data_IF_653912324402
#
_entry.id   IF_653912324402
#
_cell.length_a   1.000
_cell.length_b   1.000
_cell.length_c   1.000
_cell.angle_alpha   90.00
_cell.angle_beta   90.00
_cell.angle_gamma   90.00
#
_symmetry.space_group_name_H-M   'P 1'
#
loop_
_entity.id
_entity.type
_entity.pdbx_description
1 polymer ?
#
# COMPACT_ATOMS: atom_id res chain seq x y z
N UNK A 1 -13.91 12.01 1.64
CA UNK A 1 -13.43 11.52 3.07
C UNK A 1 -12.69 11.75 3.51
N UNK A 2 -12.29 12.00 4.24
CA UNK A 2 -11.65 12.56 5.46
C UNK A 2 -10.26 11.55 5.77
N UNK A 3 -8.87 11.88 5.70
CA UNK A 3 -8.34 11.39 5.62
C UNK A 3 -7.61 10.21 6.99
N UNK A 4 -8.02 10.67 8.21
CA UNK A 4 -8.25 9.91 9.22
C UNK A 4 -8.86 8.89 9.40
N UNK A 5 -10.10 8.68 8.27
CA UNK A 5 -10.93 7.63 7.90
C UNK A 5 -10.28 6.73 6.98
N UNK A 6 -10.06 7.40 6.09
CA UNK A 6 -9.51 6.38 5.11
C UNK A 6 -8.07 5.22 5.91
N UNK A 7 -7.49 6.24 6.47
CA UNK A 7 -6.46 5.61 7.48
C UNK A 7 -6.77 4.22 7.94
N UNK A 8 -8.25 4.85 8.97
CA UNK A 8 -8.41 3.59 9.78
C UNK A 8 -9.46 2.72 9.04
N UNK A 9 -9.89 2.45 7.75
CA UNK A 9 -10.44 2.21 7.40
C UNK A 9 -9.17 1.12 6.73
N UNK A 10 -8.58 1.58 5.93
CA UNK A 10 -7.21 0.75 5.37
C UNK A 10 -6.65 -0.31 6.58
N UNK A 11 -6.38 0.92 7.39
CA UNK A 11 -6.13 -0.34 8.34
C UNK A 11 -6.87 -1.46 9.15
N UNK A 12 -8.21 -1.23 9.22
CA UNK A 12 -9.14 -2.65 9.79
C UNK A 12 -8.88 -3.73 8.69
N UNK A 13 -9.21 -3.17 6.86
CA UNK A 13 -9.47 -3.59 6.37
C UNK A 13 -7.91 -4.59 5.95
N UNK A 14 -6.25 -4.28 6.24
CA UNK A 14 -5.42 -4.75 6.00
C UNK A 14 -5.13 -5.90 6.88
N UNK A 15 -5.49 -5.18 8.22
CA UNK A 15 -5.66 -6.40 9.34
C UNK A 15 -6.71 -7.74 9.20
N UNK A 16 -7.50 -7.43 8.32
CA UNK A 16 -8.30 -8.39 8.21
C UNK A 16 -7.77 -9.46 6.84
N UNK A 17 -7.26 -8.90 5.97
CA UNK A 17 -6.94 -9.99 4.98
C UNK A 17 -5.97 -11.62 5.43
N UNK A 18 -5.84 -11.71 7.03
CA UNK A 18 -4.84 -12.83 7.27
C UNK A 18 -4.15 -12.52 8.16
N UNK A 19 -3.27 -13.47 8.62
CA UNK A 19 -2.51 -13.35 9.91
C UNK A 19 -1.12 -12.99 9.51
N UNK A 20 -1.44 -11.40 10.44
CA UNK A 20 -0.24 -10.43 10.15
C UNK A 20 0.36 -10.13 11.33
N UNK A 21 1.77 -9.60 10.88
CA UNK A 21 2.12 -8.85 12.55
C UNK A 21 2.19 -7.17 11.81
N UNK A 22 1.27 -6.71 12.68
CA UNK A 22 1.47 -4.95 12.16
C UNK A 22 2.89 -4.55 13.05
N UNK A 23 3.53 -3.51 13.00
CA UNK A 23 4.38 -2.91 13.35
C UNK A 23 4.09 -1.08 13.32
N UNK A 24 4.30 -0.41 14.55
CA UNK A 24 4.33 0.86 14.26
C UNK A 24 5.60 2.17 14.82
N UNK A 25 5.93 2.52 13.54
CA UNK A 25 7.44 3.27 13.57
C UNK A 25 7.34 4.34 14.67
N UNK A 26 8.80 3.84 15.57
CA UNK A 26 8.47 5.30 16.97
C UNK A 26 8.61 6.46 16.42
N UNK A 27 7.55 7.78 17.29
CA UNK A 27 6.95 9.04 16.89
C UNK A 27 6.77 9.31 15.68
N UNK A 28 6.30 8.51 14.64
CA UNK A 28 5.33 8.32 13.32
C UNK A 28 4.10 7.59 13.28
N UNK A 29 3.26 8.06 12.81
CA UNK A 29 1.51 7.90 12.70
C UNK A 29 1.79 7.13 11.25
N UNK A 30 2.91 5.78 11.44
CA UNK A 30 3.34 5.16 10.36
C UNK A 30 3.04 3.69 10.48
N UNK A 31 2.76 2.53 10.14
CA UNK A 31 1.83 1.53 10.27
C UNK A 31 2.65 0.53 8.74
N UNK A 32 3.50 -0.47 9.72
CA UNK A 32 4.07 -1.69 8.56
C UNK A 32 3.60 -2.66 8.85
N UNK A 33 3.18 -3.77 7.59
CA UNK A 33 2.21 -4.70 7.27
C UNK A 33 3.05 -5.93 6.90
N UNK A 34 3.25 -6.76 7.30
CA UNK A 34 3.75 -7.87 7.34
C UNK A 34 3.31 -9.31 7.52
N UNK A 35 2.81 -10.25 6.43
CA UNK A 35 1.84 -11.51 6.09
C UNK A 35 2.87 -12.35 7.22
N UNK A 36 2.46 -13.29 8.43
CA UNK A 36 3.14 -14.04 8.97
C UNK A 36 2.55 -15.41 7.93
N UNK A 37 4.24 -15.54 7.90
CA UNK A 37 4.27 -17.13 6.64
C UNK A 37 5.18 -18.29 7.38
N UNK A 38 4.71 -19.30 6.94
CA UNK A 38 5.65 -20.19 7.83
C UNK A 38 6.77 -21.05 7.22
N UNK A 39 6.95 -20.00 6.11
CA UNK A 39 8.62 -20.47 5.96
C UNK A 39 9.45 -19.66 6.03
N UNK A 40 9.35 -18.78 6.92
CA UNK A 40 10.52 -17.75 7.61
C UNK A 40 9.97 -16.19 7.39
N UNK A 41 11.57 -15.31 7.02
CA UNK A 41 11.21 -13.92 7.59
C UNK A 41 10.47 -13.16 6.30
N UNK A 42 9.44 -12.64 7.22
CA UNK A 42 8.00 -12.27 6.35
C UNK A 42 8.77 -11.02 6.00
N UNK A 43 8.83 -10.31 4.63
CA UNK A 43 8.64 -9.39 3.80
C UNK A 43 7.50 -7.97 4.18
N UNK A 44 7.72 -7.38 4.05
CA UNK A 44 6.61 -6.32 4.04
C UNK A 44 5.52 -6.53 3.33
N UNK A 45 4.71 -6.16 3.45
CA UNK A 45 3.16 -5.82 2.17
C UNK A 45 2.72 -4.81 2.07
N UNK A 46 2.55 -4.17 3.30
CA UNK A 46 2.15 -2.46 2.91
C UNK A 46 2.58 -1.75 4.16
N UNK A 47 2.59 -0.29 3.83
CA UNK A 47 2.89 0.81 4.74
C UNK A 47 1.31 1.56 4.73
N UNK A 48 1.12 1.90 5.57
CA UNK A 48 0.37 3.16 6.02
C UNK A 48 1.21 3.98 6.65
N UNK A 49 1.37 5.41 5.65
CA UNK A 49 2.33 6.31 6.27
C UNK A 49 1.00 7.52 6.54
N UNK A 50 0.74 7.70 8.04
CA UNK A 50 -0.02 8.57 8.19
C UNK A 50 0.08 10.28 8.26
N UNK A 51 1.44 10.61 8.40
CA UNK A 51 2.11 11.70 8.44
C UNK A 51 1.89 12.59 7.06
N UNK A 52 1.87 14.03 7.54
CA UNK A 52 1.50 14.75 6.07
C UNK A 52 1.90 14.91 4.85
N UNK A 53 3.52 14.57 4.86
CA UNK A 53 4.04 14.77 3.81
C UNK A 53 3.92 13.46 3.04
N UNK A 54 3.49 12.55 3.34
CA UNK A 54 3.40 11.40 2.74
C UNK A 54 2.05 11.14 2.34
N UNK A 55 1.30 10.74 3.04
CA UNK A 55 -0.34 10.46 3.09
C UNK A 55 -0.79 9.56 2.29
N UNK A 56 -0.38 7.84 2.73
CA UNK A 56 -0.05 7.60 1.50
C UNK A 56 -0.88 5.93 2.10
N UNK A 57 -0.77 5.40 1.21
CA UNK A 57 -0.76 3.78 1.34
C UNK A 57 0.43 3.08 0.17
N UNK A 58 1.29 2.55 0.90
CA UNK A 58 2.39 1.96 -0.13
C UNK A 58 2.37 0.44 0.13
N UNK A 59 1.91 -0.04 -1.42
CA UNK A 59 2.09 -1.39 -1.50
C UNK A 59 3.54 -2.12 -2.22
N UNK A 60 4.47 -2.84 -1.17
CA UNK A 60 5.47 -3.51 -1.69
C UNK A 60 5.25 -4.58 -2.61
N UNK A 61 5.47 -4.65 -3.84
CA UNK A 61 5.80 -5.52 -4.93
C UNK A 61 7.13 -5.96 -4.64
N UNK A 62 7.01 -7.24 -5.03
CA UNK A 62 8.44 -7.97 -5.15
C UNK A 62 9.69 -7.50 -4.10
N UNK A 63 9.37 -7.53 -2.76
CA UNK A 63 10.56 -7.02 -2.10
C UNK A 63 11.43 -8.05 -2.27
N UNK A 64 13.00 -7.24 -1.69
CA UNK A 64 13.91 -8.17 -2.28
C UNK A 64 14.77 -8.04 -3.26
N UNK A 65 14.03 -7.88 -4.33
CA UNK A 65 14.65 -7.39 -5.40
C UNK A 65 14.94 -5.72 -6.06
N UNK A 66 15.38 -5.20 -6.16
CA UNK A 66 15.45 -3.27 -6.64
C UNK A 66 15.55 -3.20 -8.14
N UNK A 67 15.81 -3.96 -8.97
CA UNK A 67 15.82 -4.41 -10.06
C UNK A 67 14.58 -4.46 -10.85
N UNK A 68 13.27 -5.04 -9.93
CA UNK A 68 12.09 -5.11 -10.68
C UNK A 68 11.07 -3.80 -10.93
N UNK A 69 11.16 -3.99 -11.95
CA UNK A 69 10.19 -2.80 -12.77
C UNK A 69 8.81 -3.12 -12.31
N UNK A 70 8.51 -4.11 -11.55
CA UNK A 70 6.90 -4.51 -11.75
C UNK A 70 6.49 -3.71 -10.72
N UNK A 71 6.70 -2.67 -9.71
CA UNK A 71 5.84 -1.62 -9.20
C UNK A 71 5.79 -0.36 -9.73
N UNK A 72 6.60 -0.11 -11.16
CA UNK A 72 6.03 1.12 -12.06
C UNK A 72 4.97 0.48 -12.70
N UNK A 73 4.90 -0.88 -12.94
CA UNK A 73 3.55 -1.01 -14.19
C UNK A 73 2.39 -1.12 -13.43
N UNK A 74 2.88 -1.83 -12.11
CA UNK A 74 1.31 -1.76 -11.49
C UNK A 74 0.70 0.00 -10.78
N UNK A 75 1.90 0.42 -11.02
CA UNK A 75 1.73 1.99 -10.53
C UNK A 75 0.73 2.43 -11.68
N UNK A 76 1.16 2.04 -13.09
CA UNK A 76 0.16 2.92 -13.95
C UNK A 76 -1.01 2.17 -13.96
N UNK A 77 -1.16 1.19 -13.30
CA UNK A 77 -2.79 0.44 -13.87
C UNK A 77 -3.47 0.86 -12.11
N UNK A 78 -3.34 1.45 -11.35
CA UNK A 78 -3.71 1.89 -10.06
C UNK A 78 -3.72 3.75 -10.85
N UNK A 79 -2.92 3.86 -10.84
CA UNK A 79 -3.20 5.15 -11.73
C UNK A 79 -4.64 5.64 -12.87
N UNK A 80 -4.45 4.15 -13.72
CA UNK A 80 -5.30 4.22 -14.73
C UNK A 80 -6.63 4.11 -14.32
N UNK A 81 -7.00 2.96 -13.17
CA UNK A 81 -8.59 2.86 -12.04
C UNK A 81 -8.63 4.26 -11.44
N UNK A 82 -8.13 5.18 -10.77
CA UNK A 82 -8.47 5.76 -9.73
C UNK A 82 -8.21 6.98 -10.36
N UNK A 83 -7.86 7.58 -11.71
CA UNK A 83 -7.62 8.92 -12.75
C UNK A 83 -6.66 9.52 -11.96
N UNK A 84 -5.85 9.41 -11.39
CA UNK A 84 -4.85 10.26 -11.08
C UNK A 84 -3.67 10.15 -11.52
N UNK A 85 -2.32 10.90 -11.27
CA UNK A 85 -1.06 10.92 -11.30
C UNK A 85 -0.19 11.61 -10.58
N UNK A 86 0.55 10.52 -9.88
CA UNK A 86 1.13 9.83 -8.48
C UNK A 86 2.43 11.42 -8.70
N UNK A 87 3.16 11.62 -9.98
CA UNK A 87 4.28 12.54 -10.49
C UNK A 87 3.60 14.16 -10.11
N UNK A 88 2.63 14.38 -10.31
CA UNK A 88 1.92 15.52 -10.54
C UNK A 88 1.73 15.92 -8.78
N UNK A 89 1.08 14.77 -8.04
CA UNK A 89 0.88 15.08 -6.95
C UNK A 89 1.80 14.91 -6.11
N UNK A 90 3.32 14.40 -5.65
CA UNK A 90 4.41 14.28 -5.50
C UNK A 90 5.80 14.26 -6.10
N UNK A 91 6.21 14.96 -5.15
CA UNK A 91 8.14 15.10 -5.44
C UNK A 91 8.86 14.20 -5.50
N UNK A 92 8.29 13.19 -4.58
CA UNK A 92 9.74 12.33 -4.18
C UNK A 92 10.07 11.21 -5.08
N UNK A 93 10.95 10.44 -5.27
CA UNK A 93 11.72 9.64 -6.04
C UNK A 93 10.70 8.14 -5.27
N UNK A 94 9.82 7.83 -6.59
CA UNK A 94 9.05 6.65 -6.31
C UNK A 94 10.23 4.98 -6.67
N UNK A 95 9.98 4.17 -5.76
CA UNK A 95 10.71 3.36 -5.92
C UNK A 95 10.34 2.26 -6.79
N UNK A 96 10.58 1.52 -7.74
CA UNK A 96 10.66 0.44 -8.93
C UNK A 96 9.78 -0.84 -7.95
N UNK A 97 9.91 -0.91 -7.16
CA UNK A 97 8.97 -1.77 -6.10
C UNK A 97 8.01 -1.73 -5.41
N UNK A 98 7.63 -0.50 -5.43
CA UNK A 98 6.94 0.20 -4.33
C UNK A 98 5.61 0.82 -5.39
N UNK A 99 4.53 0.43 -4.74
CA UNK A 99 3.15 1.27 -4.89
C UNK A 99 2.24 2.51 -4.33
N UNK A 100 2.53 3.98 -4.77
CA UNK A 100 2.06 4.63 -3.65
C UNK A 100 0.63 4.86 -4.20
N UNK A 101 -0.58 5.10 -3.17
CA UNK A 101 -1.70 5.24 -3.43
C UNK A 101 -1.96 6.57 -2.39
N UNK A 102 -2.19 7.87 -3.14
CA UNK A 102 -2.18 9.43 -2.07
C UNK A 102 -3.50 8.93 -1.33
N UNK A 103 -3.59 9.28 -0.22
CA UNK A 103 -5.18 9.24 0.51
C UNK A 103 -5.93 10.40 0.05
N UNK A 104 -5.50 11.70 -1.15
CA UNK A 104 -6.33 12.64 -1.55
C UNK A 104 -7.18 11.16 -2.52
N UNK A 105 -6.43 10.81 -3.27
CA UNK A 105 -7.18 10.14 -4.24
C UNK A 105 -8.39 9.10 -4.15
N UNK A 106 -8.40 9.00 -2.52
CA UNK A 106 -9.89 8.11 -2.22
C UNK A 106 -10.58 8.98 -1.13
N UNK A 107 -11.41 9.75 -2.52
CA UNK A 107 -12.19 10.53 -2.22
C UNK A 107 -13.43 10.26 -1.86
N UNK A 108 -14.04 8.97 -2.26
CA UNK A 108 -15.42 8.10 -2.17
C UNK A 108 -15.39 6.80 -1.15
N UNK A 109 -15.96 6.48 -1.46
CA UNK A 109 -16.37 4.82 -0.91
C UNK A 109 -16.31 3.88 -1.95
N UNK A 110 -16.90 4.13 -3.85
CA UNK A 110 -16.60 3.57 -4.50
C UNK A 110 -14.70 3.50 -4.67
N UNK A 111 -14.00 4.44 -5.11
CA UNK A 111 -12.63 4.26 -4.30
C UNK A 111 -12.38 3.83 -3.67
N UNK A 112 -12.42 3.96 -2.52
CA UNK A 112 -11.97 3.05 -1.50
C UNK A 112 -12.48 1.87 -1.59
N UNK A 113 -13.44 1.00 -2.32
CA UNK A 113 -13.87 -0.26 -2.41
C UNK A 113 -13.30 -0.50 -3.73
N UNK A 114 -12.44 0.20 -4.70
CA UNK A 114 -11.56 -0.12 -5.56
C UNK A 114 -10.18 -0.42 -5.13
N UNK A 115 -9.49 0.20 -4.29
CA UNK A 115 -8.29 0.23 -3.67
C UNK A 115 -8.55 -0.92 -2.72
N UNK A 116 -9.54 -1.20 -2.20
CA UNK A 116 -9.77 -2.54 -1.45
C UNK A 116 -9.76 -3.75 -2.51
N UNK A 117 -9.91 -4.06 -3.32
CA UNK A 117 -10.34 -5.13 -4.61
C UNK A 117 -8.66 -4.88 -4.93
N UNK A 118 -8.25 -3.63 -4.92
CA UNK A 118 -6.65 -3.65 -5.31
C UNK A 118 -5.56 -4.43 -4.57
N UNK A 119 -6.02 -4.26 -2.90
CA UNK A 119 -5.16 -4.47 -2.28
C UNK A 119 -5.05 -6.13 -1.76
N UNK A 120 -6.95 -6.77 -2.00
CA UNK A 120 -6.57 -8.11 -1.96
C UNK A 120 -5.99 -8.88 -3.05
N UNK A 121 -6.23 -8.50 -4.34
CA UNK A 121 -5.21 -8.53 -5.61
C UNK A 121 -3.97 -8.69 -5.57
N UNK A 122 -3.69 -7.37 -5.15
CA UNK A 122 -1.90 -7.82 -4.61
C UNK A 122 -1.26 -8.83 -3.35
N UNK A 123 -2.11 -8.14 -2.07
CA UNK A 123 -1.99 -9.67 -1.25
C UNK A 123 -2.06 -11.09 -1.52
N UNK A 124 -2.82 -11.30 -2.28
CA UNK A 124 -2.58 -12.63 -3.26
C UNK A 124 -1.93 -13.70 -3.84
N UNK A 125 -1.44 -12.06 -4.95
CA UNK A 125 0.11 -12.52 -5.40
C UNK A 125 1.27 -12.35 -4.61
N UNK A 126 1.26 -11.43 -3.72
CA UNK A 126 2.60 -11.59 -2.35
C UNK A 126 2.63 -12.53 -1.51
N UNK A 127 1.44 -13.36 -1.33
CA UNK A 127 1.91 -14.63 -0.90
C UNK A 127 2.26 -16.48 -1.67
N UNK A 128 1.69 -15.84 -2.88
CA UNK A 128 2.45 -17.14 -4.09
C UNK A 128 3.75 -16.83 -3.99
N UNK A 129 4.49 -15.55 -3.90
CA UNK A 129 5.73 -15.17 -4.53
C UNK A 129 6.46 -15.44 -3.52
N UNK A 130 6.48 -15.58 -1.73
CA UNK A 130 6.78 -15.74 -0.91
C UNK A 130 6.75 -16.63 -0.02
#
# INVERSE_FOLDING_TARGET
MNELNIFGELHKYIIGLGPMKCTIAGRSLTLGYKPISFRGSSKKFATLYGERKYNCLIIHVDPGNPQSDKGRIIQMEIQEMLKFNIGQMRNFLLKKHEIYIPFEVIDSKERMELVKAFIVKQYKLFLENN
#
